data_IF_795093979189
#
_entry.id   IF_795093979189
#
_cell.length_a   1.000
_cell.length_b   1.000
_cell.length_c   1.000
_cell.angle_alpha   90.00
_cell.angle_beta   90.00
_cell.angle_gamma   90.00
#
_symmetry.space_group_name_H-M   'P 1'
#
loop_
_entity.id
_entity.type
_entity.pdbx_description
1 polymer ?
#
# COMPACT_ATOMS: atom_id res chain seq x y z
N UNK A 1 4.08 -15.04 -10.94
CA UNK A 1 4.65 -13.66 -10.22
C UNK A 1 3.78 -13.34 -9.23
N UNK A 2 4.44 -13.27 -8.05
CA UNK A 2 3.93 -13.34 -6.68
C UNK A 2 2.79 -11.87 -6.76
N UNK A 3 1.59 -11.41 -6.39
CA UNK A 3 0.83 -11.01 -6.21
C UNK A 3 0.28 -10.42 -4.69
N UNK A 4 0.38 -9.69 -3.89
CA UNK A 4 0.22 -9.20 -3.07
C UNK A 4 -0.95 -8.22 -3.07
N UNK A 5 -2.04 -8.51 -2.10
CA UNK A 5 -3.03 -7.57 -1.96
C UNK A 5 -3.04 -7.07 -0.94
N UNK A 6 -2.72 -5.82 -0.43
CA UNK A 6 -2.31 -4.48 0.00
C UNK A 6 -3.49 -3.70 0.69
N UNK A 7 -4.10 -3.55 1.80
CA UNK A 7 -5.34 -3.66 2.38
C UNK A 7 -5.30 -2.51 3.55
N UNK A 8 -6.11 -1.23 3.26
CA UNK A 8 -5.52 -0.69 4.38
C UNK A 8 -7.18 -1.41 5.80
N UNK A 9 -6.09 -1.58 6.84
CA UNK A 9 -6.46 -1.85 8.33
C UNK A 9 -7.43 -0.71 8.76
N UNK A 10 -7.10 0.35 8.67
CA UNK A 10 -8.56 1.42 9.57
C UNK A 10 -8.62 3.08 8.55
N UNK A 11 -8.77 3.37 8.77
CA UNK A 11 -9.24 4.83 8.35
C UNK A 11 -8.15 5.57 9.10
N UNK A 12 -7.10 6.40 8.13
CA UNK A 12 -6.32 7.46 8.51
C UNK A 12 -6.51 8.51 7.87
N UNK A 13 -6.38 9.88 8.50
CA UNK A 13 -6.46 10.96 8.04
C UNK A 13 -5.65 12.39 8.90
N UNK A 14 -4.26 12.62 7.99
CA UNK A 14 -3.69 13.34 8.52
C UNK A 14 -3.60 15.24 7.96
N UNK A 15 -4.77 14.83 6.77
CA UNK A 15 -4.87 16.42 6.19
C UNK A 15 -3.96 16.14 4.79
N UNK A 16 -2.86 15.54 4.68
CA UNK A 16 -2.01 15.27 3.30
C UNK A 16 -2.25 13.82 2.89
N UNK A 17 -2.30 12.78 3.49
CA UNK A 17 -2.16 11.48 3.67
C UNK A 17 -4.08 11.28 4.11
N UNK A 18 -4.77 10.70 3.15
CA UNK A 18 -5.60 9.97 3.76
C UNK A 18 -6.38 8.89 2.96
N UNK A 19 -6.72 8.05 3.94
CA UNK A 19 -7.11 6.51 3.19
C UNK A 19 -8.12 5.85 4.51
N UNK A 20 -9.51 5.08 3.55
CA UNK A 20 -10.28 4.83 4.43
C UNK A 20 -10.50 2.76 4.58
N UNK A 21 -10.54 2.65 5.69
CA UNK A 21 -10.51 0.94 6.35
C UNK A 21 -11.15 -0.11 4.85
N UNK A 22 -10.43 -0.85 4.40
CA UNK A 22 -11.17 -1.82 3.32
C UNK A 22 -10.80 -1.01 2.32
N UNK A 23 -9.82 -0.46 1.85
CA UNK A 23 -9.28 0.15 0.56
C UNK A 23 -8.09 -1.29 0.13
N UNK A 24 -8.23 -1.32 -1.09
CA UNK A 24 -7.10 -2.36 -1.36
C UNK A 24 -6.57 -2.32 -2.69
N UNK A 25 -5.29 -2.41 -2.79
CA UNK A 25 -4.28 -2.63 -4.59
C UNK A 25 -3.43 -3.69 -4.50
N UNK A 26 -3.86 -4.18 -5.62
CA UNK A 26 -2.65 -5.51 -5.92
C UNK A 26 -1.45 -4.88 -6.08
N UNK A 27 -0.06 -5.28 -5.93
CA UNK A 27 1.20 -5.01 -6.23
C UNK A 27 1.96 -6.34 -6.50
N UNK A 28 2.28 -6.70 -8.19
CA UNK A 28 3.16 -7.55 -8.37
C UNK A 28 4.00 -7.46 -8.07
N UNK A 29 5.47 -8.56 -7.29
CA UNK A 29 6.52 -8.80 -6.87
C UNK A 29 7.05 -9.46 -6.95
N UNK A 30 8.80 -9.50 -6.69
CA UNK A 30 9.14 -10.97 -6.96
C UNK A 30 9.62 -11.71 -5.87
N UNK A 31 9.25 -11.64 -5.00
CA UNK A 31 8.89 -11.95 -3.65
C UNK A 31 7.78 -12.78 -2.74
N UNK A 32 7.63 -13.73 -2.10
CA UNK A 32 6.70 -14.77 -1.49
C UNK A 32 6.31 -14.19 -0.01
N UNK A 33 7.45 -12.97 0.32
CA UNK A 33 7.70 -12.43 1.42
C UNK A 33 6.39 -11.33 1.59
N UNK A 34 5.63 -11.31 2.88
CA UNK A 34 5.11 -10.20 3.49
C UNK A 34 5.77 -9.21 3.59
N UNK A 35 6.96 -8.82 4.00
CA UNK A 35 8.10 -7.98 3.91
C UNK A 35 8.31 -7.05 3.25
N UNK A 36 8.05 -7.57 1.96
CA UNK A 36 8.22 -6.81 0.83
C UNK A 36 7.86 -5.19 0.61
N UNK A 37 7.33 -4.86 1.47
CA UNK A 37 6.91 -3.00 1.92
C UNK A 37 8.12 -2.41 2.19
N UNK A 38 8.90 -2.83 3.20
CA UNK A 38 10.17 -2.44 3.65
C UNK A 38 10.82 -2.28 2.36
N UNK A 39 11.16 -3.05 1.16
CA UNK A 39 12.09 -2.10 1.01
C UNK A 39 11.18 -1.15 -0.08
N UNK A 40 11.96 -0.20 -0.58
CA UNK A 40 11.42 1.17 -1.15
C UNK A 40 10.79 1.28 -2.15
N UNK A 41 11.09 0.12 -2.97
CA UNK A 41 10.36 0.29 -4.85
C UNK A 41 9.25 -0.36 -4.54
N UNK A 42 8.51 -1.59 -3.58
CA UNK A 42 7.56 -1.70 -3.62
C UNK A 42 6.69 -1.16 -2.15
N UNK A 43 7.46 -0.14 -1.37
CA UNK A 43 6.26 0.94 -1.03
C UNK A 43 6.19 2.07 -1.69
N UNK A 44 7.00 2.81 -2.49
CA UNK A 44 6.30 3.17 -3.74
C UNK A 44 5.27 2.71 -4.22
N UNK A 45 5.22 1.58 -4.98
CA UNK A 45 4.38 1.31 -5.88
C UNK A 45 2.90 1.15 -5.10
N UNK A 46 3.70 0.75 -3.65
CA UNK A 46 1.80 0.90 -2.70
C UNK A 46 1.22 2.04 -3.01
N UNK A 47 2.00 2.92 -2.42
CA UNK A 47 2.05 4.62 -2.65
C UNK A 47 1.13 5.27 -3.80
N UNK A 48 1.63 4.86 -4.98
CA UNK A 48 1.28 5.51 -6.05
C UNK A 48 0.16 4.73 -6.41
N UNK A 49 0.22 3.41 -6.21
CA UNK A 49 -1.22 2.60 -7.06
C UNK A 49 -2.89 3.11 -5.97
N UNK A 50 -2.24 3.75 -4.69
CA UNK A 50 -3.81 3.90 -3.80
C UNK A 50 -3.68 5.18 -4.42
N UNK A 51 -2.93 6.05 -4.40
CA UNK A 51 -2.95 7.31 -5.02
C UNK A 51 -3.85 7.26 -6.73
N UNK A 52 -3.32 6.54 -7.41
CA UNK A 52 -3.97 6.59 -8.91
C UNK A 52 -5.11 6.07 -8.69
N UNK A 53 -5.29 4.61 -7.87
CA UNK A 53 -6.31 3.82 -7.71
C UNK A 53 -7.89 4.92 -7.38
N UNK A 54 -7.55 5.38 -6.44
CA UNK A 54 -8.49 5.89 -5.29
C UNK A 54 -9.12 7.42 -5.95
N UNK A 55 -7.77 8.23 -6.65
CA UNK A 55 -7.66 9.69 -7.06
C UNK A 55 -7.25 10.18 -6.05
N UNK A 56 -6.00 10.01 -4.64
CA UNK A 56 -6.15 10.48 -3.66
C UNK A 56 -4.75 11.74 -4.30
N UNK A 57 -5.26 13.14 -3.28
CA UNK A 57 -4.69 14.23 -3.51
C UNK A 57 -3.48 14.56 -2.91
N UNK A 58 -2.63 12.88 -1.90
CA UNK A 58 -1.96 13.40 -1.60
C UNK A 58 -0.34 12.93 -2.18
N UNK A 59 0.74 13.58 -2.03
CA UNK A 59 2.02 13.56 -2.33
C UNK A 59 2.51 11.98 -2.44
N UNK A 60 2.89 11.28 -3.75
CA UNK A 60 3.32 9.60 -3.42
C UNK A 60 4.52 9.79 -1.98
N UNK A 61 5.18 10.55 -2.36
CA UNK A 61 6.48 10.18 -0.90
C UNK A 61 6.05 10.60 0.76
N UNK A 62 4.73 11.03 0.60
CA UNK A 62 3.96 11.15 2.01
C UNK A 62 3.49 9.60 2.34
N UNK A 63 2.38 9.62 1.07
CA UNK A 63 1.93 8.67 1.23
C UNK A 63 2.97 7.09 1.88
N UNK A 64 3.80 7.17 1.25
CA UNK A 64 5.26 6.03 1.41
C UNK A 64 5.35 5.70 2.74
N UNK A 65 5.63 7.19 3.38
CA UNK A 65 5.80 7.11 5.04
C UNK A 65 4.57 5.94 5.89
N UNK A 66 3.55 6.14 5.16
CA UNK A 66 2.51 5.30 5.76
C UNK A 66 2.37 3.98 5.81
N UNK A 67 3.18 3.59 4.53
CA UNK A 67 2.87 2.13 4.31
C UNK A 67 3.98 1.40 5.11
N UNK A 68 2.82 0.71 6.55
CA UNK A 68 3.65 -0.13 7.18
C UNK A 68 2.52 -0.93 7.50
N UNK A 69 3.24 -2.14 8.74
CA UNK A 69 2.04 -3.20 9.16
C UNK A 69 0.76 -2.90 10.15
N UNK A 70 0.83 -1.38 10.63
CA UNK A 70 -0.05 -1.04 11.77
C UNK A 70 -1.21 -0.37 10.47
N UNK A 71 -0.64 0.03 9.53
CA UNK A 71 -1.91 0.44 9.06
C UNK A 71 -2.18 -0.89 7.43
N UNK A 72 -1.73 -1.44 7.19
CA UNK A 72 -1.59 -1.98 5.83
C UNK A 72 -1.50 -3.60 6.16
N UNK A 73 -2.85 -4.55 5.80
CA UNK A 73 -2.70 -6.16 5.17
C UNK A 73 -2.06 -6.15 4.70
N UNK A 74 -1.11 -7.41 4.19
CA UNK A 74 -0.87 -7.81 3.05
C UNK A 74 -0.96 -9.20 3.09
N UNK A 75 -1.43 -9.86 1.83
CA UNK A 75 -1.97 -11.26 1.63
C UNK A 75 -1.59 -11.36 0.20
N UNK A 76 -0.96 -12.42 0.14
CA UNK A 76 -0.68 -13.00 -1.27
C UNK A 76 -1.98 -13.86 -1.71
N UNK A 77 -2.02 -13.14 -3.07
CA UNK A 77 -3.46 -13.80 -3.50
C UNK A 77 -2.44 -14.53 -4.98
N UNK A 78 -2.10 -14.34 -5.21
CA UNK A 78 -1.02 -15.75 -6.67
C UNK A 78 0.02 -15.28 -6.17
N UNK A 79 0.38 -17.12 -6.51
CA UNK A 79 2.12 -17.19 -6.74
C UNK A 79 2.78 -17.07 -8.04
#
# INVERSE_FOLDING_TARGET
MPIWKVTAKRKFDSGVVSFSTGMSVEIPTTTLSSSFWTQSQYRRAIAERFVSQYGLKCPVAKFEQQVNNANFDYTLVSK
#
